data_IF_968014870324
#
_entry.id   IF_968014870324
#
_cell.length_a   1.000
_cell.length_b   1.000
_cell.length_c   1.000
_cell.angle_alpha   90.00
_cell.angle_beta   90.00
_cell.angle_gamma   90.00
#
_symmetry.space_group_name_H-M   'P 1'
#
loop_
_entity.id
_entity.type
_entity.pdbx_description
1 polymer ?
#
# COMPACT_ATOMS: atom_id res chain seq x y z
N UNK A 1 16.47 -15.31 -3.51
CA UNK A 1 15.36 -15.23 -3.37
C UNK A 1 14.64 -16.44 -3.24
N UNK A 2 14.21 -16.49 -2.29
CA UNK A 2 13.26 -17.61 -1.47
C UNK A 2 12.11 -17.32 -1.62
N UNK A 3 11.06 -18.47 -2.24
CA UNK A 3 9.74 -18.50 -2.13
C UNK A 3 9.22 -19.43 -1.62
N UNK A 4 8.26 -19.01 -0.71
CA UNK A 4 7.86 -19.83 0.50
C UNK A 4 6.56 -19.83 0.05
N UNK A 5 5.44 -21.20 -0.07
CA UNK A 5 4.23 -20.96 0.28
C UNK A 5 3.63 -21.49 1.36
N UNK A 6 2.99 -21.38 1.58
CA UNK A 6 1.97 -21.29 3.18
C UNK A 6 0.53 -22.55 2.78
N UNK A 7 0.55 -23.64 3.38
CA UNK A 7 -0.57 -24.82 3.08
C UNK A 7 -2.35 -23.76 3.66
N UNK A 8 -2.64 -22.91 4.35
CA UNK A 8 -3.77 -22.07 4.33
C UNK A 8 -3.96 -20.57 3.67
N UNK A 9 -2.90 -20.58 2.88
CA UNK A 9 -3.09 -19.47 1.78
C UNK A 9 -2.37 -19.92 0.50
N UNK A 10 -3.36 -20.48 -0.77
CA UNK A 10 -2.80 -20.74 -2.05
C UNK A 10 -1.72 -19.65 -2.95
N UNK A 11 -2.35 -18.48 -2.33
CA UNK A 11 -1.31 -17.74 -3.33
C UNK A 11 -0.50 -16.76 -2.82
N UNK A 12 -0.29 -17.22 -1.36
CA UNK A 12 1.11 -16.62 -0.35
C UNK A 12 2.19 -17.03 -1.47
N UNK A 13 2.89 -15.73 -1.26
CA UNK A 13 4.20 -15.54 -1.87
C UNK A 13 4.97 -14.73 -1.15
N UNK A 14 5.93 -15.18 -1.02
CA UNK A 14 7.51 -14.86 -0.07
C UNK A 14 8.81 -14.35 -0.95
N UNK A 15 8.82 -12.95 -1.12
CA UNK A 15 10.62 -12.80 -1.57
C UNK A 15 11.07 -12.14 -0.63
N UNK A 16 12.42 -13.06 -0.72
CA UNK A 16 13.61 -12.16 0.21
C UNK A 16 14.89 -11.43 -0.27
N UNK A 17 14.88 -10.72 -0.27
CA UNK A 17 16.46 -9.90 -1.01
C UNK A 17 17.25 -8.58 -0.16
N UNK A 18 18.59 -9.82 0.06
CA UNK A 18 19.55 -8.58 0.96
C UNK A 18 19.30 -7.34 -0.02
N UNK A 19 18.89 -6.44 1.01
CA UNK A 19 18.97 -4.75 0.30
C UNK A 19 20.27 -3.65 1.49
N UNK A 20 21.02 -3.82 1.07
CA UNK A 20 22.19 -2.37 2.05
C UNK A 20 22.51 -3.53 3.45
N UNK A 21 22.74 -4.44 3.13
CA UNK A 21 23.11 -5.46 4.62
C UNK A 21 21.90 -6.22 5.40
N UNK A 22 20.81 -5.42 4.83
CA UNK A 22 19.50 -5.74 5.95
C UNK A 22 18.17 -6.45 4.47
N UNK A 23 17.52 -7.80 4.98
CA UNK A 23 16.54 -8.50 4.48
C UNK A 23 15.50 -7.61 4.31
N UNK A 24 15.46 -7.15 2.96
CA UNK A 24 14.25 -6.72 2.25
C UNK A 24 12.89 -7.87 2.21
N UNK A 25 12.02 -7.95 2.64
CA UNK A 25 10.90 -9.07 2.51
C UNK A 25 9.76 -8.51 2.34
N UNK A 26 9.15 -9.52 0.94
CA UNK A 26 7.87 -8.78 0.31
C UNK A 26 6.69 -10.00 0.19
N UNK A 27 5.91 -9.83 1.15
CA UNK A 27 4.77 -10.92 1.06
C UNK A 27 3.76 -10.34 0.12
N UNK A 28 2.96 -11.63 -0.45
CA UNK A 28 1.82 -11.13 -1.20
C UNK A 28 0.66 -12.23 -0.55
N UNK A 29 -0.68 -12.13 -1.17
CA UNK A 29 -1.34 -13.04 -1.48
C UNK A 29 -1.89 -13.71 0.26
N UNK A 30 -1.60 -12.82 1.31
CA UNK A 30 -2.38 -13.28 2.45
C UNK A 30 -2.75 -11.85 3.51
N UNK A 31 -3.06 -10.90 2.69
CA UNK A 31 -3.65 -9.74 3.44
C UNK A 31 -4.21 -9.08 2.30
N UNK A 32 -5.36 -8.18 2.91
CA UNK A 32 -6.57 -7.50 2.37
C UNK A 32 -6.40 -8.00 0.61
N UNK A 33 -7.29 -9.01 0.34
CA UNK A 33 -7.79 -10.19 -0.48
C UNK A 33 -9.03 -10.09 -1.44
N UNK A 34 -9.69 -8.63 -0.75
CA UNK A 34 -10.33 -7.42 -1.56
C UNK A 34 -10.02 -6.43 -2.20
N UNK A 35 -8.57 -6.06 -2.52
CA UNK A 35 -8.18 -5.18 -3.26
C UNK A 35 -7.75 -6.31 -4.61
N UNK A 36 -7.24 -5.03 -5.73
CA UNK A 36 -7.27 -5.98 -6.94
C UNK A 36 -5.11 -6.88 -6.70
N UNK A 37 -4.46 -5.95 -5.31
CA UNK A 37 -3.41 -6.00 -5.45
C UNK A 37 -3.30 -5.56 -3.96
N UNK A 38 -2.15 -6.76 -3.05
CA UNK A 38 -1.60 -6.23 -1.75
C UNK A 38 -0.44 -6.99 -1.87
N UNK A 39 0.32 -5.91 -1.18
CA UNK A 39 2.34 -6.40 -1.19
C UNK A 39 2.22 -5.71 0.61
N UNK A 40 2.51 -6.77 1.33
CA UNK A 40 3.54 -6.82 1.98
C UNK A 40 4.73 -6.28 2.66
N UNK A 41 5.32 -5.10 2.80
CA UNK A 41 7.08 -4.72 2.52
C UNK A 41 7.79 -4.59 3.99
N UNK A 42 8.43 -5.31 4.45
CA UNK A 42 9.07 -4.90 5.71
C UNK A 42 10.61 -4.87 5.16
N UNK A 43 11.18 -4.02 5.98
CA UNK A 43 12.27 -3.74 5.92
C UNK A 43 13.20 -3.20 7.38
N UNK A 44 13.65 -4.62 7.92
CA UNK A 44 14.84 -3.96 9.63
C UNK A 44 12.87 -4.30 10.21
N UNK A 45 12.68 -3.46 11.08
CA UNK A 45 11.89 -3.12 12.12
C UNK A 45 10.52 -2.35 11.24
N UNK A 46 10.51 -1.63 10.18
CA UNK A 46 9.84 -1.19 9.41
C UNK A 46 8.60 -2.47 8.38
N UNK A 47 7.27 -1.91 8.67
CA UNK A 47 6.93 -2.96 7.70
C UNK A 47 5.46 -1.99 7.30
N UNK A 48 5.20 -1.86 5.79
CA UNK A 48 4.12 -1.31 5.48
C UNK A 48 3.33 -2.14 4.39
N UNK A 49 2.23 -1.83 4.52
CA UNK A 49 1.07 -2.54 3.86
C UNK A 49 0.41 -1.46 2.51
N UNK A 50 1.07 -2.33 1.43
CA UNK A 50 0.79 -1.27 0.16
C UNK A 50 -0.83 -2.07 -0.30
N UNK A 51 -1.68 -1.63 -0.64
CA UNK A 51 -2.49 -1.79 -1.39
C UNK A 51 -3.32 -0.89 -3.10
N UNK A 52 -3.63 -2.13 -3.21
CA UNK A 52 -3.77 -1.39 -4.61
C UNK A 52 -5.54 -1.59 -5.41
N UNK A 53 -6.21 -0.78 -5.48
CA UNK A 53 -7.68 -1.24 -5.98
C UNK A 53 -7.80 -0.32 -7.51
N UNK A 54 -7.75 -0.73 -8.54
CA UNK A 54 -8.88 -0.48 -9.86
C UNK A 54 -10.34 -0.47 -10.36
N UNK A 55 -10.99 0.28 -10.78
CA UNK A 55 -12.25 0.16 -11.34
C UNK A 55 -11.99 -0.99 -12.61
N UNK A 56 -13.16 -1.61 -13.04
CA UNK A 56 -13.27 -2.62 -14.18
C UNK A 56 -12.74 -1.83 -15.38
N UNK A 57 -13.89 -0.48 -15.18
CA UNK A 57 -14.16 -0.52 -16.10
C UNK A 57 -13.72 1.48 -16.37
N UNK A 58 -12.91 1.97 -17.58
CA UNK A 58 -13.21 3.27 -17.68
C UNK A 58 -13.89 4.45 -17.25
N UNK A 59 -13.85 5.49 -16.98
CA UNK A 59 -15.03 6.70 -16.98
C UNK A 59 -15.09 7.25 -17.94
N UNK A 60 -16.11 7.45 -18.97
CA UNK A 60 -16.31 7.87 -19.66
C UNK A 60 -16.91 9.31 -19.22
N UNK A 61 -15.96 10.09 -20.04
CA UNK A 61 -15.90 11.57 -19.92
C UNK A 61 -14.77 12.36 -19.47
N UNK A 62 -13.95 11.38 -19.04
CA UNK A 62 -12.61 12.21 -17.91
C UNK A 62 -11.50 12.11 -18.95
N UNK A 63 -10.86 13.28 -19.20
CA UNK A 63 -9.42 13.92 -19.58
C UNK A 63 -8.33 13.83 -18.62
N UNK A 64 -8.61 13.41 -17.58
CA UNK A 64 -7.37 13.03 -16.05
C UNK A 64 -7.53 11.51 -15.57
N UNK A 65 -6.10 11.38 -15.32
CA UNK A 65 -6.46 9.95 -14.65
C UNK A 65 -6.21 10.57 -13.23
N UNK A 66 -7.67 9.46 -12.96
CA UNK A 66 -8.27 9.76 -11.03
C UNK A 66 -7.51 8.78 -10.30
N UNK A 67 -6.15 9.01 -10.00
CA UNK A 67 -5.21 8.44 -9.17
C UNK A 67 -5.50 8.98 -8.19
N UNK A 68 -5.87 8.15 -6.44
CA UNK A 68 -5.77 8.94 -5.46
C UNK A 68 -4.77 7.62 -4.40
N UNK A 69 -3.38 8.65 -3.75
CA UNK A 69 -2.58 8.03 -3.18
C UNK A 69 -2.65 8.37 -1.75
N UNK A 70 -2.99 7.62 -1.27
CA UNK A 70 -3.20 7.73 0.55
C UNK A 70 -1.81 7.42 1.14
N UNK A 71 -1.62 7.72 2.38
CA UNK A 71 -0.23 7.48 3.05
C UNK A 71 -1.32 7.79 4.88
N UNK A 72 -1.01 6.20 5.22
CA UNK A 72 -1.43 6.59 6.68
C UNK A 72 -0.24 5.88 7.73
N UNK A 73 0.04 6.40 8.95
CA UNK A 73 0.60 5.50 9.98
C UNK A 73 -0.61 4.97 11.15
N UNK A 74 -0.60 3.64 11.44
CA UNK A 74 -1.18 3.11 12.01
C UNK A 74 -0.91 2.51 13.58
N UNK A 75 -1.27 3.50 14.62
CA UNK A 75 -0.94 3.31 15.98
C UNK A 75 -1.11 1.98 16.27
N UNK A 76 -2.03 1.06 15.36
CA UNK A 76 -2.27 -0.32 15.88
C UNK A 76 -1.22 -1.46 15.79
N UNK A 77 -0.59 -1.05 14.87
CA UNK A 77 0.88 -1.91 13.89
C UNK A 77 2.21 -1.82 15.65
N UNK A 78 1.95 -0.54 16.32
CA UNK A 78 2.95 -0.55 17.52
C UNK A 78 1.94 -0.56 19.03
N UNK A 79 0.68 -1.70 19.02
CA UNK A 79 -0.12 -1.39 19.68
C UNK A 79 -0.78 -0.47 20.82
N UNK A 80 -0.60 0.94 19.75
CA UNK A 80 -1.60 2.22 20.65
C UNK A 80 -2.37 2.48 20.27
N UNK A 81 -3.49 3.11 21.18
CA UNK A 81 -4.61 3.78 20.88
C UNK A 81 -4.32 5.39 21.03
N UNK A 82 -4.70 5.68 19.53
CA UNK A 82 -5.05 7.21 19.42
C UNK A 82 -5.05 7.79 20.51
N UNK A 83 -4.35 9.25 21.18
CA UNK A 83 -4.62 9.62 22.11
C UNK A 83 -5.59 11.01 22.13
N UNK A 84 -6.21 11.06 20.80
CA UNK A 84 -7.38 11.78 20.74
C UNK A 84 -8.45 11.36 21.63
N UNK A 85 -9.16 12.83 22.04
CA UNK A 85 -10.67 12.35 22.44
C UNK A 85 -11.34 11.51 22.15
N UNK A 86 -11.18 11.15 20.88
CA UNK A 86 -12.43 10.37 19.88
C UNK A 86 -11.72 8.68 19.80
N UNK A 87 -9.89 8.93 20.40
CA UNK A 87 -9.83 7.52 20.51
C UNK A 87 -9.90 6.76 18.76
N UNK A 88 -10.10 7.39 18.05
CA UNK A 88 -9.95 7.51 16.78
C UNK A 88 -8.78 8.22 15.71
N UNK A 89 -8.25 7.08 14.89
CA UNK A 89 -7.67 8.15 13.73
C UNK A 89 -8.10 8.89 13.37
N UNK A 90 -7.62 10.29 13.66
CA UNK A 90 -8.12 11.26 12.96
C UNK A 90 -7.55 11.73 11.29
N UNK A 91 -7.55 12.77 11.01
CA UNK A 91 -6.92 13.11 9.45
C UNK A 91 -5.03 13.19 9.55
N UNK A 92 -5.12 12.54 8.09
CA UNK A 92 -3.59 12.33 7.92
C UNK A 92 -2.73 13.71 8.26
N UNK A 93 -1.73 13.18 9.10
CA UNK A 93 -0.51 14.08 9.50
C UNK A 93 0.21 14.78 8.62
N UNK A 94 0.60 16.11 8.19
CA UNK A 94 1.04 17.18 7.33
C UNK A 94 2.26 16.00 6.75
N UNK A 95 2.78 15.06 7.35
CA UNK A 95 4.34 14.09 6.95
C UNK A 95 3.39 13.27 6.36
N UNK A 96 2.46 12.79 6.68
CA UNK A 96 1.43 11.57 5.56
C UNK A 96 1.42 12.34 4.53
N UNK A 97 1.03 13.04 4.43
CA UNK A 97 0.06 14.17 3.07
C UNK A 97 1.13 14.00 2.10
N UNK A 98 2.17 14.46 2.35
CA UNK A 98 3.97 15.06 1.87
C UNK A 98 3.72 13.47 1.62
N UNK A 99 4.21 12.53 1.86
CA UNK A 99 4.92 10.98 1.70
C UNK A 99 4.06 10.68 0.81
N UNK A 100 2.19 10.92 0.99
CA UNK A 100 1.22 10.28 -0.56
C UNK A 100 1.66 11.29 -1.74
N UNK A 101 2.09 12.75 -1.60
CA UNK A 101 2.25 13.41 -2.99
C UNK A 101 4.06 12.88 -3.15
N UNK A 102 4.93 12.33 -2.52
CA UNK A 102 5.83 11.74 -3.39
C UNK A 102 5.88 10.77 -3.41
N UNK A 103 4.90 9.50 -3.34
CA UNK A 103 4.61 8.11 -4.03
C UNK A 103 3.90 8.62 -5.49
N UNK A 104 2.90 10.10 -5.52
CA UNK A 104 2.02 9.93 -6.20
C UNK A 104 2.60 10.32 -7.43
N UNK A 105 3.86 11.73 -7.14
CA UNK A 105 4.69 11.66 -8.52
C UNK A 105 5.10 10.89 -9.76
N UNK A 106 6.01 10.02 -8.69
CA UNK A 106 6.56 9.13 -9.82
C UNK A 106 5.70 7.76 -10.29
N UNK A 107 4.86 7.64 -9.69
CA UNK A 107 3.93 6.24 -10.37
C UNK A 107 3.04 7.36 -11.65
N UNK A 108 2.37 8.04 -11.04
CA UNK A 108 1.12 9.11 -11.92
C UNK A 108 1.60 8.90 -13.89
N UNK A 109 2.36 9.06 -14.04
CA UNK A 109 3.07 9.05 -15.25
C UNK A 109 3.23 7.59 -15.95
N UNK A 110 3.85 6.77 -14.88
CA UNK A 110 3.66 5.27 -15.22
C UNK A 110 1.72 4.76 -16.15
N UNK A 111 1.21 5.59 -15.84
CA UNK A 111 -0.43 5.27 -15.96
C UNK A 111 -1.03 5.67 -17.08
N UNK A 112 -1.54 5.01 -18.32
CA UNK A 112 -2.31 5.87 -19.74
C UNK A 112 -3.53 6.94 -19.26
N UNK A 113 -3.51 7.92 -19.96
CA UNK A 113 -4.65 8.70 -19.33
C UNK A 113 -5.90 8.07 -19.59
N UNK A 114 -6.02 7.06 -20.49
CA UNK A 114 -7.39 6.15 -20.86
C UNK A 114 -7.48 5.32 -19.72
N UNK A 115 -6.54 4.89 -18.73
CA UNK A 115 -7.07 3.88 -17.66
C UNK A 115 -8.16 4.35 -16.71
N UNK A 116 -8.49 3.18 -16.05
CA UNK A 116 -9.58 3.34 -14.79
C UNK A 116 -9.18 4.15 -13.56
N UNK A 117 -10.37 4.36 -12.73
CA UNK A 117 -9.97 4.95 -11.50
C UNK A 117 -9.05 3.80 -11.02
N UNK A 118 -7.82 4.21 -10.11
CA UNK A 118 -6.99 3.68 -10.01
C UNK A 118 -6.83 4.69 -8.69
N UNK A 119 -7.40 3.31 -7.51
CA UNK A 119 -6.72 3.94 -5.41
C UNK A 119 -5.73 3.74 -5.22
N UNK A 120 -4.39 4.04 -4.98
CA UNK A 120 -3.18 3.00 -4.21
C UNK A 120 -3.71 3.06 -2.63
N UNK A 121 -3.60 2.75 -1.69
CA UNK A 121 -3.42 2.96 -0.62
C UNK A 121 -2.45 2.04 0.27
N UNK A 122 -1.63 2.92 1.40
CA UNK A 122 -0.41 2.56 1.51
C UNK A 122 -0.63 2.99 3.15
N UNK A 123 -0.35 1.65 4.48
CA UNK A 123 -0.64 1.80 5.37
C UNK A 123 0.76 0.87 6.31
N UNK A 124 1.18 1.78 7.04
CA UNK A 124 2.44 1.37 7.76
C UNK A 124 1.84 1.07 9.38
#
# INVERSE_FOLDING_TARGET
MIITTHKQFPNYKRYEIEYEGRPLVMETGKLAELCNSAVLVSYGETTVLVTCTASARPKDGVDYFPLSVDFNEKLYAVGRIPGSFMRREGKPSLPAVLASRLIDRPMRPLFPVSYTHLRAHETC
#
